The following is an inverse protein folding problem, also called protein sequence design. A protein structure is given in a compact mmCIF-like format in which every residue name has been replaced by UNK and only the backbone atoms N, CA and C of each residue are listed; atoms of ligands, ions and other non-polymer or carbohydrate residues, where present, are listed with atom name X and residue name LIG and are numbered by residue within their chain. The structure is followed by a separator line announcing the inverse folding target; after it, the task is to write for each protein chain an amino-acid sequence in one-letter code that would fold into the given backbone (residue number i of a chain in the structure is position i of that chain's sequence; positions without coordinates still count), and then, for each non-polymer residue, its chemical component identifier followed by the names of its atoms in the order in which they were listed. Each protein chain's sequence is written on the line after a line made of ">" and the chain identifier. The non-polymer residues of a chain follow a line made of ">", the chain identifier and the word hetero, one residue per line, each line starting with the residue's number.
data_IF_878499652277
#
_entry.id   IF_878499652277
#
_cell.length_a   1.000
_cell.length_b   1.000
_cell.length_c   1.000
_cell.angle_alpha   90.00
_cell.angle_beta   90.00
_cell.angle_gamma   90.00
#
_symmetry.space_group_name_H-M   'P 1'
#
loop_
_entity.id
_entity.type
_entity.pdbx_description
1 polymer ?
#
# COMPACT_ATOMS: atom_id res chain seq x y z
N UNK A 1 -14.58 -23.12 -2.43
CA UNK A 1 -13.39 -24.11 -2.73
C UNK A 1 -12.24 -23.52 -1.30
N UNK A 2 -12.35 -24.69 -0.56
CA UNK A 2 -11.31 -24.87 0.31
C UNK A 2 -9.97 -24.32 0.31
N UNK A 3 -9.01 -23.13 1.15
CA UNK A 3 -7.98 -22.68 0.79
C UNK A 3 -6.77 -23.69 0.37
N UNK A 4 -6.96 -25.26 0.74
CA UNK A 4 -6.08 -26.46 0.75
C UNK A 4 -6.23 -26.87 -0.71
N UNK A 5 -7.23 -26.88 -1.91
CA UNK A 5 -7.72 -27.59 -3.04
C UNK A 5 -7.23 -25.44 -3.88
N UNK A 6 -7.44 -24.57 -3.54
CA UNK A 6 -6.60 -23.66 -4.00
C UNK A 6 -5.39 -23.26 -4.00
N UNK A 7 -4.59 -23.78 -3.13
CA UNK A 7 -3.25 -23.97 -3.05
C UNK A 7 -2.22 -25.40 -3.74
N UNK A 8 -3.30 -26.22 -3.63
CA UNK A 8 -3.06 -27.51 -4.83
C UNK A 8 -3.23 -27.22 -6.16
N UNK A 9 -4.36 -26.66 -6.23
CA UNK A 9 -4.27 -25.77 -7.88
C UNK A 9 -3.20 -25.27 -8.08
N UNK A 10 -2.55 -24.25 -7.25
CA UNK A 10 -1.70 -23.52 -7.30
C UNK A 10 0.03 -24.01 -7.24
N UNK A 11 -0.21 -24.56 -6.52
CA UNK A 11 1.28 -25.61 -6.69
C UNK A 11 1.60 -26.27 -7.77
N UNK A 12 0.67 -26.63 -8.88
CA UNK A 12 0.43 -27.04 -10.48
C UNK A 12 0.49 -26.12 -11.20
N UNK A 13 0.86 -24.43 -10.82
CA UNK A 13 0.80 -22.93 -11.65
C UNK A 13 2.42 -23.55 -11.97
N UNK A 14 2.95 -22.97 -12.57
CA UNK A 14 4.19 -22.69 -12.39
C UNK A 14 4.77 -21.27 -12.02
N UNK A 15 6.12 -21.18 -11.20
CA UNK A 15 5.95 -19.57 -10.72
C UNK A 15 5.58 -18.44 -11.78
N UNK A 16 5.04 -17.68 -11.79
CA UNK A 16 4.65 -16.36 -12.63
C UNK A 16 4.56 -15.52 -11.97
N UNK A 17 4.03 -14.20 -12.21
CA UNK A 17 3.73 -12.72 -12.14
C UNK A 17 2.88 -12.47 -10.44
N UNK A 18 2.24 -13.66 -10.36
CA UNK A 18 1.56 -13.63 -8.87
C UNK A 18 1.96 -14.65 -7.95
N UNK A 19 2.50 -15.28 -8.06
CA UNK A 19 3.35 -16.11 -7.29
C UNK A 19 4.68 -16.71 -7.13
N UNK A 20 5.34 -16.75 -5.90
CA UNK A 20 6.39 -17.00 -5.53
C UNK A 20 6.89 -17.93 -5.31
N UNK A 21 7.79 -18.58 -5.21
CA UNK A 21 7.62 -20.41 -4.14
C UNK A 21 9.17 -19.82 -3.92
N UNK A 22 9.85 -20.12 -2.34
CA UNK A 22 10.63 -20.29 -1.93
C UNK A 22 11.06 -21.27 -0.82
N UNK A 23 12.29 -22.05 -1.21
CA UNK A 23 12.43 -23.20 0.02
C UNK A 23 12.98 -22.12 1.29
N UNK A 24 12.74 -23.00 2.57
CA UNK A 24 12.99 -21.96 3.91
C UNK A 24 13.38 -22.88 4.52
N UNK A 25 13.70 -24.70 4.16
CA UNK A 25 14.43 -25.60 5.21
C UNK A 25 15.57 -25.25 5.44
N UNK A 26 16.51 -24.61 5.16
CA UNK A 26 17.87 -24.14 5.51
C UNK A 26 17.58 -22.55 6.72
N UNK A 27 16.89 -21.91 6.71
CA UNK A 27 16.59 -20.62 7.15
C UNK A 27 15.14 -19.76 6.42
N UNK A 28 14.95 -18.76 7.36
CA UNK A 28 14.23 -17.52 6.43
C UNK A 28 14.89 -16.99 5.18
N UNK A 29 14.10 -17.12 4.49
CA UNK A 29 14.75 -16.91 2.55
C UNK A 29 15.46 -15.62 2.89
N UNK A 30 17.25 -15.16 2.12
CA UNK A 30 16.86 -13.49 2.19
C UNK A 30 16.28 -12.84 1.00
N UNK A 31 16.03 -13.43 0.21
CA UNK A 31 15.47 -12.87 -0.74
C UNK A 31 13.81 -12.45 -0.58
N UNK A 32 13.34 -13.07 0.36
CA UNK A 32 11.89 -12.84 0.76
C UNK A 32 11.11 -11.15 0.73
N UNK A 33 12.12 -10.80 1.82
CA UNK A 33 11.74 -9.24 1.68
C UNK A 33 12.05 -8.80 0.58
N UNK A 34 13.01 -8.72 -0.63
CA UNK A 34 12.83 -8.40 -2.26
C UNK A 34 11.56 -8.79 -3.09
N UNK A 35 10.83 -9.58 -2.79
CA UNK A 35 9.50 -10.24 -3.34
C UNK A 35 8.53 -9.46 -2.60
N UNK A 36 8.95 -9.69 -1.52
CA UNK A 36 7.65 -8.85 -1.00
C UNK A 36 7.70 -7.19 -1.32
N UNK A 37 8.61 -6.74 -1.59
CA UNK A 37 8.84 -5.48 -1.98
C UNK A 37 8.19 -4.90 -3.26
N UNK A 38 8.31 -6.15 -4.25
CA UNK A 38 8.26 -5.86 -5.61
C UNK A 38 6.96 -6.48 -5.97
N UNK A 39 6.31 -7.23 -4.89
CA UNK A 39 4.89 -7.67 -4.88
C UNK A 39 3.56 -5.99 -4.49
N UNK A 40 4.16 -5.99 -3.61
CA UNK A 40 3.76 -5.01 -3.18
C UNK A 40 3.64 -3.06 -3.96
N UNK A 41 5.04 -3.18 -4.64
CA UNK A 41 5.10 -2.13 -5.38
C UNK A 41 4.34 -2.11 -6.66
N UNK A 42 3.53 -3.62 -7.09
CA UNK A 42 2.70 -3.65 -8.10
C UNK A 42 2.00 -4.03 -8.42
N UNK A 43 1.35 -5.56 -8.45
CA UNK A 43 -0.12 -6.08 -8.29
C UNK A 43 -0.55 -6.72 -7.18
N UNK A 44 0.72 -6.33 -6.00
CA UNK A 44 0.35 -7.93 -5.21
C UNK A 44 0.98 -9.13 -5.56
N UNK A 45 0.89 -9.97 -4.67
CA UNK A 45 0.98 -11.54 -5.01
C UNK A 45 0.96 -12.35 -3.67
N UNK A 46 1.22 -13.43 -3.89
CA UNK A 46 1.31 -14.75 -2.95
C UNK A 46 2.55 -15.22 -3.28
N UNK A 47 3.75 -15.21 -1.73
CA UNK A 47 4.95 -15.54 -1.52
C UNK A 47 4.27 -17.08 -0.66
N UNK A 48 5.02 -18.28 -0.71
CA UNK A 48 4.83 -19.30 -0.23
C UNK A 48 6.31 -20.02 0.08
N UNK A 49 6.62 -19.88 1.76
CA UNK A 49 7.66 -20.59 2.27
C UNK A 49 7.17 -22.00 2.25
N UNK A 50 8.81 -23.01 2.15
CA UNK A 50 8.61 -24.37 2.47
C UNK A 50 8.06 -25.57 0.99
N UNK A 51 8.20 -24.71 0.04
CA UNK A 51 8.32 -25.04 -1.56
C UNK A 51 10.02 -24.88 -2.21
N UNK A 52 10.10 -25.83 -2.39
CA UNK A 52 11.27 -26.07 -3.38
C UNK A 52 11.35 -26.67 -4.98
N UNK A 53 11.85 -26.23 -6.06
CA UNK A 53 11.95 -26.69 -7.40
C UNK A 53 12.36 -27.90 -7.34
N UNK A 54 12.01 -29.04 -8.15
CA UNK A 54 12.76 -30.43 -8.33
C UNK A 54 12.27 -30.36 -9.35
N UNK A 55 13.01 -30.77 -10.36
CA UNK A 55 13.01 -30.96 -12.14
C UNK A 55 11.71 -30.22 -12.89
N UNK A 56 11.30 -28.90 -12.61
CA UNK A 56 10.75 -28.16 -13.46
C UNK A 56 8.68 -28.22 -12.04
N UNK A 57 8.81 -29.22 -11.54
CA UNK A 57 8.36 -29.06 -10.47
C UNK A 57 7.97 -28.60 -8.97
N UNK A 58 7.15 -27.82 -8.35
CA UNK A 58 7.02 -27.63 -7.38
C UNK A 58 6.66 -28.74 -6.24
N UNK A 59 7.44 -28.55 -5.10
CA UNK A 59 7.23 -29.98 -4.22
C UNK A 59 7.58 -29.23 -2.44
N UNK A 60 6.68 -29.67 -1.90
CA UNK A 60 6.93 -29.08 -0.54
C UNK A 60 8.29 -29.36 0.31
N UNK A 61 9.14 -28.79 0.83
CA UNK A 61 10.32 -28.43 0.90
C UNK A 61 10.31 -29.17 2.50
N UNK A 62 9.51 -29.91 3.28
CA UNK A 62 9.64 -30.87 4.48
C UNK A 62 9.92 -29.72 5.75
N UNK A 63 8.86 -28.33 5.45
CA UNK A 63 9.04 -27.89 6.92
C UNK A 63 8.15 -28.40 8.82
N UNK A 64 8.77 -28.33 9.55
CA UNK A 64 8.00 -28.44 10.23
C UNK A 64 7.12 -27.57 11.17
N UNK A 65 6.55 -27.30 12.11
CA UNK A 65 5.49 -26.81 12.88
C UNK A 65 6.31 -25.78 13.02
N UNK A 66 7.27 -26.22 14.21
CA UNK A 66 7.85 -25.07 14.81
C UNK A 66 8.85 -24.60 14.07
N UNK A 67 9.35 -24.86 12.71
CA UNK A 67 10.21 -23.53 11.93
C UNK A 67 8.84 -22.99 11.35
N UNK A 68 7.83 -22.94 10.91
CA UNK A 68 6.78 -22.48 10.28
C UNK A 68 6.63 -21.55 11.91
N UNK A 69 6.36 -22.04 13.03
CA UNK A 69 5.99 -21.27 13.69
C UNK A 69 6.96 -19.81 14.32
N UNK A 70 8.28 -20.81 13.99
CA UNK A 70 9.38 -19.36 14.22
C UNK A 70 9.42 -18.35 12.81
N UNK A 71 8.96 -19.11 11.97
CA UNK A 71 9.32 -17.96 10.32
C UNK A 71 8.02 -16.99 10.87
N UNK A 72 6.93 -17.55 11.13
CA UNK A 72 5.77 -16.30 11.61
C UNK A 72 5.72 -15.32 12.10
N UNK A 73 6.75 -15.81 13.55
CA UNK A 73 7.21 -15.07 14.34
C UNK A 73 8.45 -13.54 13.77
N UNK A 74 9.08 -14.07 13.31
CA UNK A 74 10.25 -13.65 12.40
C UNK A 74 9.88 -12.46 11.33
N UNK A 75 8.98 -13.04 10.89
CA UNK A 75 8.28 -12.23 9.70
C UNK A 75 7.37 -11.05 10.22
N UNK A 76 6.78 -11.31 11.45
CA UNK A 76 6.43 -10.20 12.24
C UNK A 76 7.38 -9.01 12.74
N UNK A 77 8.41 -9.56 13.68
CA UNK A 77 9.68 -8.60 14.29
C UNK A 77 10.30 -7.70 13.13
N UNK A 78 10.57 -8.51 11.82
CA UNK A 78 10.67 -7.61 10.71
C UNK A 78 10.09 -6.78 10.27
N UNK A 79 9.00 -7.45 10.17
CA UNK A 79 7.50 -6.50 8.97
C UNK A 79 7.46 -5.13 10.02
N UNK A 80 7.69 -5.21 11.54
CA UNK A 80 8.00 -3.89 12.34
C UNK A 80 9.12 -3.13 12.55
N UNK A 81 10.41 -4.00 12.09
CA UNK A 81 11.64 -3.19 11.95
C UNK A 81 12.08 -2.22 10.64
N UNK A 82 11.70 -1.23 10.66
CA UNK A 82 11.97 0.22 9.20
C UNK A 82 13.32 -0.14 9.21
N UNK A 83 14.18 -0.89 9.95
CA UNK A 83 15.41 -0.97 8.95
C UNK A 83 15.57 -2.42 8.02
N UNK A 84 14.34 -2.73 8.03
CA UNK A 84 14.20 -4.10 7.19
C UNK A 84 13.30 -4.06 6.08
N UNK A 85 11.75 -3.15 6.50
CA UNK A 85 10.88 -2.79 5.55
C UNK A 85 10.76 -1.36 5.83
N UNK A 86 9.93 -0.79 4.93
CA UNK A 86 9.18 0.97 4.96
C UNK A 86 7.96 0.73 5.72
N UNK A 87 7.42 -0.26 5.61
CA UNK A 87 5.93 0.00 6.48
C UNK A 87 5.69 -1.79 6.85
N UNK A 88 4.42 -1.72 7.78
CA UNK A 88 4.39 -2.96 7.84
C UNK A 88 2.90 -3.36 7.39
N UNK A 89 2.36 -3.70 5.72
CA UNK A 89 1.66 -3.81 4.97
C UNK A 89 0.51 -4.71 5.20
N UNK A 90 0.99 -5.68 5.90
CA UNK A 90 0.23 -7.12 6.15
C UNK A 90 -0.48 -7.13 7.40
N UNK A 91 -1.75 -7.93 7.53
CA UNK A 91 -2.18 -7.88 8.69
C UNK A 91 -2.68 -9.80 9.12
N UNK A 92 -3.07 -9.68 10.49
CA UNK A 92 -2.64 -11.30 10.84
C UNK A 92 -3.72 -12.19 9.33
N UNK A 93 -5.00 -11.64 9.02
CA UNK A 93 -5.09 -12.52 8.64
C UNK A 93 -4.58 -12.87 6.88
N UNK A 94 -3.65 -12.33 6.29
CA UNK A 94 -2.95 -12.01 5.01
C UNK A 94 -1.82 -13.63 5.15
N UNK A 95 -1.72 -13.84 6.74
CA UNK A 95 -0.98 -14.74 6.48
C UNK A 95 -0.96 -16.03 7.18
N UNK A 96 -1.10 -17.25 6.07
CA UNK A 96 -1.60 -18.54 6.81
C UNK A 96 -0.90 -19.47 7.11
N UNK A 97 -0.76 -20.55 7.67
CA UNK A 97 -0.13 -22.20 7.77
C UNK A 97 -1.05 -22.78 7.00
N UNK A 98 -0.36 -23.79 6.40
CA UNK A 98 -0.96 -25.04 5.60
C UNK A 98 -0.48 -26.37 5.90
N UNK A 99 -0.92 -27.00 6.14
CA UNK A 99 -0.40 -28.28 6.70
C UNK A 99 -0.67 -29.49 5.39
N UNK A 100 0.77 -29.95 4.51
CA UNK A 100 0.71 -30.42 3.18
C UNK A 100 -0.08 -32.18 4.25
N UNK A 101 -0.38 -32.61 2.93
CA UNK A 101 -0.83 -33.91 3.21
C UNK A 101 -0.25 -34.93 3.70
N UNK A 102 1.29 -34.59 3.02
CA UNK A 102 2.81 -35.46 3.41
C UNK A 102 3.28 -34.73 4.75
N UNK A 103 2.38 -34.37 5.54
CA UNK A 103 2.68 -34.21 6.93
C UNK A 103 3.64 -33.13 7.29
N UNK A 104 4.16 -32.17 6.01
CA UNK A 104 4.85 -30.80 6.36
C UNK A 104 4.00 -29.77 5.73
N UNK A 105 5.05 -28.77 6.64
CA UNK A 105 3.88 -27.20 6.61
C UNK A 105 4.78 -26.64 5.52
N UNK A 106 3.64 -25.62 5.07
CA UNK A 106 4.00 -24.26 4.60
C UNK A 106 3.52 -23.01 4.92
N UNK A 107 4.10 -21.69 4.81
CA UNK A 107 3.25 -20.81 4.82
C UNK A 107 3.71 -19.64 3.94
N UNK A 108 2.43 -18.84 3.87
CA UNK A 108 1.11 -18.40 2.81
C UNK A 108 1.54 -17.15 3.40
N UNK A 109 1.72 -16.02 2.38
CA UNK A 109 1.39 -14.74 2.38
C UNK A 109 1.00 -13.91 1.49
N UNK A 110 -0.30 -13.36 1.74
CA UNK A 110 -0.84 -12.73 0.46
C UNK A 110 -0.35 -11.49 0.68
N UNK A 111 0.16 -10.98 -0.37
CA UNK A 111 0.93 -9.53 0.23
C UNK A 111 -0.24 -8.51 -1.31
N UNK A 112 -0.86 -7.89 -0.82
CA UNK A 112 -1.51 -6.89 -1.33
C UNK A 112 -0.79 -5.70 -2.17
N UNK A 113 -1.25 -5.19 -3.49
CA UNK A 113 -1.24 -4.22 -3.85
C UNK A 113 -0.86 -2.88 -2.86
N UNK A 114 0.27 -2.40 -2.48
CA UNK A 114 0.28 -1.02 -1.32
C UNK A 114 -0.17 0.05 -2.09
N UNK A 115 -1.28 0.69 -1.48
CA UNK A 115 -1.93 2.19 -2.02
C UNK A 115 -0.94 3.12 -2.29
N UNK A 116 -1.50 4.09 -3.45
CA UNK A 116 -0.40 4.72 -3.84
C UNK A 116 -0.10 5.70 -3.25
N UNK A 117 -0.57 6.20 -1.94
CA UNK A 117 0.02 7.10 -0.61
C UNK A 117 0.83 6.41 -0.18
N UNK A 118 1.53 4.72 -0.14
CA UNK A 118 2.08 4.11 0.64
C UNK A 118 3.49 3.66 -0.11
N UNK A 119 3.45 3.89 -1.03
CA UNK A 119 4.48 3.69 -2.60
C UNK A 119 5.58 4.28 -2.17
N UNK A 120 6.87 4.36 -2.46
CA UNK A 120 7.16 2.89 -2.76
C UNK A 120 7.80 2.31 -1.15
N UNK A 121 6.96 0.61 -1.31
CA UNK A 121 7.28 0.05 -0.35
C UNK A 121 8.80 -0.69 -0.46
N UNK A 122 9.88 -0.16 0.62
CA UNK A 122 11.35 -0.72 0.11
C UNK A 122 12.22 -1.06 1.55
N UNK A 123 12.84 -1.34 0.88
CA UNK A 123 13.66 -2.26 2.22
C UNK A 123 14.92 -1.65 3.09
N UNK A 124 15.83 -1.20 3.93
CA UNK A 124 16.38 -0.72 4.71
C UNK A 124 15.74 0.66 4.58
N UNK A 125 16.07 1.65 5.37
CA UNK A 125 16.08 2.78 5.12
C UNK A 125 16.33 4.10 4.14
N UNK A 126 16.91 3.65 2.96
CA UNK A 126 17.09 4.26 1.72
C UNK A 126 16.21 3.56 0.61
N UNK A 127 15.07 4.29 -0.09
CA UNK A 127 14.00 3.97 -1.11
C UNK A 127 15.01 3.66 -2.84
N UNK A 128 16.38 4.18 -2.54
CA UNK A 128 16.81 4.20 -3.79
C UNK A 128 17.85 3.09 -3.33
N UNK A 129 17.66 2.31 -4.66
CA UNK A 129 18.55 0.39 -4.93
C UNK A 129 17.64 0.00 -4.04
N UNK A 130 16.70 0.21 -2.80
CA UNK A 130 16.13 -1.27 -2.13
C UNK A 130 14.52 -1.35 -2.51
N UNK A 131 13.80 -0.51 -3.49
CA UNK A 131 12.82 -0.53 -3.94
C UNK A 131 12.37 -2.05 -5.14
N UNK A 132 11.65 -2.39 -5.02
CA UNK A 132 11.37 -3.52 -6.56
C UNK A 132 10.90 -3.50 -6.39
N UNK A 133 10.23 -3.85 -7.53
CA UNK A 133 9.30 -4.23 -8.78
C UNK A 133 9.09 -5.42 -9.35
N UNK A 134 7.53 -6.17 -9.38
CA UNK A 134 7.71 -8.18 -10.28
C UNK A 134 7.72 -7.01 -11.83
N UNK A 135 8.21 -8.08 -12.59
CA UNK A 135 8.34 -8.06 -14.12
C UNK A 135 8.35 -9.44 -14.48
N UNK A 136 7.29 -9.78 -15.07
CA UNK A 136 7.01 -11.50 -15.24
C UNK A 136 7.47 -12.15 -14.28
N UNK A 137 8.55 -13.32 -14.00
CA UNK A 137 8.95 -14.05 -12.89
C UNK A 137 9.73 -13.46 -12.32
N UNK A 138 10.38 -12.47 -12.40
CA UNK A 138 11.25 -11.72 -11.74
C UNK A 138 11.55 -10.14 -10.80
N UNK A 139 11.98 -10.46 -9.86
CA UNK A 139 11.97 -9.27 -9.14
C UNK A 139 13.06 -8.53 -9.21
N UNK A 140 12.68 -7.02 -9.92
CA UNK A 140 13.76 -6.09 -10.70
C UNK A 140 13.79 -4.50 -9.66
N UNK A 141 15.25 -4.28 -9.11
CA UNK A 141 15.44 -3.09 -8.43
C UNK A 141 14.62 -2.17 -9.22
N UNK A 142 14.27 -1.19 -8.65
CA UNK A 142 13.42 0.58 -9.94
C UNK A 142 14.64 0.66 -9.69
N UNK A 143 14.42 1.45 -11.13
CA UNK A 143 15.18 3.18 -11.60
C UNK A 143 14.94 4.14 -10.35
N UNK A 144 15.93 5.11 -10.12
CA UNK A 144 15.80 6.01 -9.28
C UNK A 144 14.71 7.03 -9.55
N UNK A 145 14.46 7.08 -11.07
CA UNK A 145 13.29 7.78 -11.44
C UNK A 145 11.82 7.15 -11.42
N UNK A 146 11.70 6.15 -11.42
CA UNK A 146 10.48 5.40 -11.16
C UNK A 146 10.32 5.47 -9.36
N UNK A 147 11.29 5.61 -8.74
CA UNK A 147 11.09 5.50 -6.92
C UNK A 147 10.70 7.21 -6.53
N UNK A 148 11.49 8.20 -7.52
CA UNK A 148 11.01 9.55 -7.40
C UNK A 148 9.74 9.68 -8.05
N UNK A 149 8.99 9.18 -8.81
CA UNK A 149 7.43 9.27 -9.50
C UNK A 149 6.80 8.86 -7.89
N UNK A 150 7.17 7.42 -7.95
CA UNK A 150 6.14 6.89 -6.51
C UNK A 150 6.53 7.84 -5.20
N UNK A 151 7.04 8.82 -4.99
CA UNK A 151 7.30 9.72 -3.74
C UNK A 151 6.29 10.54 -4.43
N UNK A 152 6.83 10.99 -5.17
CA UNK A 152 5.98 12.54 -5.99
C UNK A 152 4.53 12.16 -6.00
N UNK A 153 3.82 11.02 -6.30
CA UNK A 153 2.05 10.29 -6.48
C UNK A 153 2.11 10.52 -4.81
N UNK A 154 2.81 9.62 -3.99
CA UNK A 154 2.49 9.01 -2.65
C UNK A 154 2.41 10.78 -1.99
N UNK A 155 3.22 11.77 -2.37
CA UNK A 155 2.99 13.36 -1.48
C UNK A 155 1.68 13.96 -2.01
N UNK A 156 1.88 13.82 -3.49
CA UNK A 156 0.51 14.13 -3.82
C UNK A 156 -1.21 13.91 -3.34
N UNK A 157 -0.80 12.38 -3.00
CA UNK A 157 -2.32 12.30 -2.24
C UNK A 157 -1.93 12.97 -0.61
N UNK A 158 -0.81 13.13 0.03
CA UNK A 158 -0.85 13.38 1.36
C UNK A 158 -1.13 14.77 1.08
N UNK A 159 -0.94 15.53 -0.10
CA UNK A 159 -1.19 17.29 0.03
C UNK A 159 -2.97 16.95 0.28
N UNK A 160 -3.75 16.16 -0.13
CA UNK A 160 -5.07 15.79 0.00
C UNK A 160 -5.39 15.96 1.23
N UNK A 161 -4.92 16.07 2.09
CA UNK A 161 -5.66 15.88 4.27
C UNK A 161 -5.95 17.17 4.11
N UNK A 162 -5.41 18.44 3.28
CA UNK A 162 -6.38 19.63 3.81
C UNK A 162 -7.48 19.62 2.61
N UNK A 163 -7.73 18.90 2.11
CA UNK A 163 -8.40 18.81 0.57
C UNK A 163 -10.00 17.81 0.88
N UNK A 164 -9.84 16.80 1.88
CA UNK A 164 -10.19 15.72 2.83
C UNK A 164 -11.65 16.41 2.84
N UNK A 165 -12.80 16.13 2.67
CA UNK A 165 -14.45 16.31 2.89
C UNK A 165 -14.62 15.89 4.35
N UNK A 166 -15.04 16.58 5.22
CA UNK A 166 -15.21 16.05 6.72
C UNK A 166 -16.88 16.18 6.76
N UNK A 167 -16.99 14.92 7.37
CA UNK A 167 -18.49 14.38 7.02
C UNK A 167 -19.35 15.30 8.76
N UNK A 168 -20.41 15.54 8.12
CA UNK A 168 -21.63 16.24 9.26
C UNK A 168 -21.33 17.68 9.84
N UNK A 169 -20.82 18.32 8.87
CA UNK A 169 -20.10 19.63 8.89
C UNK A 169 -20.87 20.41 7.63
N UNK A 170 -21.76 21.58 7.98
CA UNK A 170 -22.61 22.73 7.40
C UNK A 170 -22.04 23.96 7.40
N UNK A 171 -22.64 25.11 6.90
CA UNK A 171 -22.80 26.06 6.34
C UNK A 171 -22.61 26.88 7.57
N UNK A 172 -23.25 25.99 9.14
CA UNK A 172 -23.90 26.70 10.06
C UNK A 172 -22.78 26.91 10.79
N UNK A 173 -21.46 25.88 10.54
CA UNK A 173 -20.27 25.31 11.35
C UNK A 173 -19.41 26.66 11.49
N UNK A 174 -19.35 27.18 9.60
CA UNK A 174 -18.29 28.40 9.62
C UNK A 174 -18.46 29.45 10.17
N UNK A 175 -17.27 29.68 10.77
CA UNK A 175 -17.00 31.42 11.44
C UNK A 175 -17.46 32.36 10.01
N UNK A 176 -18.92 32.94 9.70
CA UNK A 176 -19.11 33.82 8.77
C UNK A 176 -18.22 35.14 8.80
N UNK A 177 -18.14 35.53 9.92
CA UNK A 177 -17.03 36.70 10.01
C UNK A 177 -15.53 36.51 9.99
N UNK A 178 -15.41 35.75 9.53
CA UNK A 178 -13.81 35.10 9.45
C UNK A 178 -13.62 35.11 7.91
N UNK A 179 -14.69 34.14 7.24
CA UNK A 179 -14.91 33.86 6.22
C UNK A 179 -15.24 36.13 5.40
N UNK A 180 -15.88 36.71 6.01
CA UNK A 180 -15.98 38.00 5.20
C UNK A 180 -14.82 38.59 5.48
N UNK A 181 -13.94 38.21 6.13
CA UNK A 181 -12.95 39.15 6.90
C UNK A 181 -11.53 38.84 5.49
N UNK A 182 -11.63 37.39 5.60
CA UNK A 182 -10.36 36.75 4.59
C UNK A 182 -10.96 37.15 2.85
N UNK A 183 -12.29 37.31 2.61
CA UNK A 183 -12.83 37.69 1.33
C UNK A 183 -12.24 39.40 1.15
N UNK A 184 -12.41 40.33 2.07
CA UNK A 184 -12.18 41.63 1.79
C UNK A 184 -10.50 41.56 1.73
N UNK A 185 -9.55 40.85 2.25
CA UNK A 185 -8.12 40.43 2.22
C UNK A 185 -8.18 40.07 0.73
N UNK A 186 -8.76 38.90 0.12
CA UNK A 186 -8.90 38.59 -0.69
C UNK A 186 -8.81 39.61 -2.17
N UNK A 187 -10.31 40.41 -2.27
CA UNK A 187 -10.39 41.36 -2.58
C UNK A 187 -9.42 42.82 -3.30
N UNK A 188 -8.87 42.78 -1.78
CA UNK A 188 -8.17 44.26 -1.60
C UNK A 188 -6.42 43.69 -2.40
N UNK A 189 -6.06 42.37 -2.40
CA UNK A 189 -4.90 42.19 -3.41
C UNK A 189 -5.18 41.41 -4.58
N UNK A 190 -6.55 41.17 -4.96
CA UNK A 190 -7.11 40.67 -6.31
C UNK A 190 -7.76 41.33 -7.03
N UNK A 191 -8.17 42.68 -6.88
CA UNK A 191 -8.77 43.71 -7.71
C UNK A 191 -9.05 43.44 -8.93
N UNK A 192 -10.56 43.52 -9.32
CA UNK A 192 -11.36 42.76 -10.51
C UNK A 192 -11.01 41.59 -11.10
N UNK A 193 -10.86 40.56 -9.78
CA UNK A 193 -10.57 39.62 -9.97
C UNK A 193 -12.34 38.55 -10.05
N UNK A 194 -12.65 37.57 -11.10
CA UNK A 194 -13.94 37.39 -10.99
C UNK A 194 -14.60 36.76 -9.72
N UNK A 195 -14.17 35.84 -8.90
CA UNK A 195 -14.32 35.44 -7.33
C UNK A 195 -14.82 36.82 -6.53
N UNK A 196 -14.71 38.05 -7.00
CA UNK A 196 -14.96 38.76 -6.38
C UNK A 196 -16.35 39.22 -6.32
N UNK A 197 -17.10 38.72 -7.36
CA UNK A 197 -18.68 38.88 -7.27
C UNK A 197 -19.56 37.63 -6.93
N UNK A 198 -18.30 36.49 -7.00
CA UNK A 198 -19.19 35.16 -6.15
C UNK A 198 -20.14 35.69 -4.66
N UNK A 199 -21.52 34.48 -4.54
CA UNK A 199 -21.51 34.37 -3.34
C UNK A 199 -20.31 33.22 -2.53
N UNK A 200 -20.73 33.17 -1.19
CA UNK A 200 -19.75 32.52 -0.58
C UNK A 200 -19.99 31.59 -0.43
N UNK A 201 -20.92 30.51 -0.98
CA UNK A 201 -20.19 29.04 -1.39
C UNK A 201 -19.33 28.82 -2.42
N UNK A 202 -19.81 29.29 -3.50
CA UNK A 202 -18.81 29.69 -4.60
C UNK A 202 -17.46 29.76 -4.76
N UNK A 203 -17.48 31.16 -4.00
CA UNK A 203 -16.39 31.55 -3.52
C UNK A 203 -15.10 30.46 -2.35
N UNK A 204 -16.18 29.65 -1.66
CA UNK A 204 -15.57 28.67 -0.83
C UNK A 204 -15.03 27.42 -1.63
N UNK A 205 -15.67 27.49 -3.08
CA UNK A 205 -15.74 26.00 -3.65
C UNK A 205 -14.40 26.72 -4.79
N UNK A 206 -14.03 27.46 -5.00
CA UNK A 206 -12.92 27.92 -5.51
C UNK A 206 -11.45 28.23 -4.76
N UNK A 207 -11.72 28.41 -3.36
CA UNK A 207 -10.37 28.57 -2.53
C UNK A 207 -10.44 26.70 -2.03
N UNK A 208 -11.63 26.24 -2.38
CA UNK A 208 -10.98 24.47 -1.83
C UNK A 208 -11.24 24.49 -0.32
N UNK A 209 -11.90 25.63 0.02
CA UNK A 209 -12.84 25.26 1.38
C UNK A 209 -13.89 24.52 1.30
N UNK A 210 -14.57 24.25 -0.19
CA UNK A 210 -15.84 23.12 -0.09
C UNK A 210 -15.58 22.43 -1.31
N UNK A 211 -15.99 21.15 -1.22
CA UNK A 211 -15.86 20.37 -2.49
C UNK A 211 -16.24 19.29 -2.83
N UNK A 212 -16.90 19.21 -3.99
CA UNK A 212 -17.57 17.82 -4.45
C UNK A 212 -16.47 17.17 -4.89
N UNK A 213 -16.48 15.83 -4.32
CA UNK A 213 -16.12 14.38 -5.03
C UNK A 213 -16.99 13.56 -5.95
N UNK A 214 -16.22 13.43 -7.17
CA UNK A 214 -17.08 12.90 -8.12
C UNK A 214 -17.23 11.44 -7.92
N UNK A 215 -15.90 10.63 -7.62
CA UNK A 215 -15.78 9.69 -7.46
C UNK A 215 -16.75 8.57 -6.28
N UNK A 216 -16.89 9.60 -5.16
CA UNK A 216 -17.83 9.04 -4.33
C UNK A 216 -19.38 9.83 -3.94
N UNK A 217 -19.33 10.83 -5.06
CA UNK A 217 -20.64 11.58 -4.93
C UNK A 217 -20.83 12.29 -3.48
N UNK A 218 -19.87 12.49 -2.94
CA UNK A 218 -19.70 13.61 -1.87
C UNK A 218 -19.50 14.79 -1.94
N UNK A 219 -20.20 15.43 -1.00
CA UNK A 219 -19.89 16.82 -0.73
C UNK A 219 -19.62 17.67 0.51
N UNK A 220 -19.30 18.62 0.39
CA UNK A 220 -18.78 19.05 2.10
C UNK A 220 -17.72 20.11 2.00
N UNK A 221 -17.27 20.49 3.29
CA UNK A 221 -16.28 21.18 3.68
C UNK A 221 -15.03 20.29 3.98
N UNK A 222 -13.80 21.11 3.31
CA UNK A 222 -12.69 20.26 3.46
C UNK A 222 -11.68 20.77 4.96
N UNK A 223 -10.89 19.42 4.97
CA UNK A 223 -10.26 20.51 6.31
C UNK A 223 -9.90 21.61 6.45
N UNK A 224 -9.60 21.79 5.38
CA UNK A 224 -8.75 23.50 4.95
C UNK A 224 -9.83 24.64 5.37
N UNK A 225 -10.68 24.03 4.80
CA UNK A 225 -12.19 25.17 5.06
C UNK A 225 -12.76 24.90 6.66
N UNK A 226 -12.21 24.81 7.56
CA UNK A 226 -12.42 24.33 9.06
C UNK A 226 -11.21 25.15 9.63
N UNK A 227 -10.16 25.11 9.05
CA UNK A 227 -9.25 25.89 10.01
C UNK A 227 -9.13 27.19 9.73
#
# INVERSE_FOLDING_TARGET
>A
MNVKEQLQARLQLKEGAEVEYKSAKGGFPQSFWSSFSAFANTDGGILVLGVKEKNGDFVPDGLTEEQVANYRKKFWDDAHNKACVSIPLLVESDVEEIKTDGGSFLLVFHVPRAPYNLRPVYLTLNPFGNTYRRRHEGDYVCMDDDVRQMISDANSLRSSVDSRILRGYTIEDIDMPSLHHYRRLYNFHHENHPWNEDDDMVFMEHIGAYRKDRATSTEGFTVAGML
#
